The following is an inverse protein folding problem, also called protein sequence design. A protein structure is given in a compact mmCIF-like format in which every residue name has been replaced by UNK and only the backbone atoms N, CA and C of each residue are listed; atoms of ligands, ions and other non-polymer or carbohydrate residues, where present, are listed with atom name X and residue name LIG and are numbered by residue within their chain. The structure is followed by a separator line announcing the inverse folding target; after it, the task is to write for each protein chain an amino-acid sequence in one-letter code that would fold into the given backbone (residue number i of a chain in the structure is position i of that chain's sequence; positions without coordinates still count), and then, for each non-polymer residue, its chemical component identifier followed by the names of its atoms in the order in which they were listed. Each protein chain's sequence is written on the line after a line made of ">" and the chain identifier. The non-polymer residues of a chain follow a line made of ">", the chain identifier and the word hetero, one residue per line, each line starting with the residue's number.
data_IF_235151217426
#
_entry.id   IF_235151217426
#
_cell.length_a   1.000
_cell.length_b   1.000
_cell.length_c   1.000
_cell.angle_alpha   90.00
_cell.angle_beta   90.00
_cell.angle_gamma   90.00
#
_symmetry.space_group_name_H-M   'P 1'
#
loop_
_entity.id
_entity.type
_entity.pdbx_description
1 polymer ?
#
# COMPACT_ATOMS: atom_id res chain seq x y z
N UNK A 1 -4.57 -48.25 39.15
CA UNK A 1 -3.41 -47.50 38.13
C UNK A 1 -4.49 -46.58 36.93
N UNK A 2 -5.22 -45.05 37.27
CA UNK A 2 -5.91 -44.81 36.51
C UNK A 2 -6.04 -43.04 37.10
N UNK A 3 -4.54 -42.76 37.13
CA UNK A 3 -4.60 -41.36 37.39
C UNK A 3 -3.01 -40.92 36.85
N UNK A 4 -2.37 -41.19 35.29
CA UNK A 4 -1.44 -40.57 35.02
C UNK A 4 -1.53 -40.64 33.84
N UNK A 5 -3.23 -40.20 32.91
CA UNK A 5 -2.85 -40.13 31.73
C UNK A 5 -3.94 -39.00 31.49
N UNK A 6 -4.61 -38.04 32.55
CA UNK A 6 -4.91 -36.49 32.33
C UNK A 6 -4.54 -35.98 32.46
N UNK A 7 -2.96 -35.61 33.13
CA UNK A 7 -2.03 -34.71 32.90
C UNK A 7 -1.57 -34.34 31.72
N UNK A 8 -1.55 -35.52 30.82
CA UNK A 8 -0.15 -35.24 29.49
C UNK A 8 -1.31 -34.86 28.20
N UNK A 9 -2.65 -34.81 28.58
CA UNK A 9 -3.75 -33.95 27.15
C UNK A 9 -3.66 -32.58 27.94
N UNK A 10 -3.47 -31.78 29.41
CA UNK A 10 -3.63 -30.46 29.51
C UNK A 10 -2.32 -29.91 29.21
N UNK A 11 -1.16 -30.47 29.11
CA UNK A 11 0.25 -29.87 28.97
C UNK A 11 0.46 -29.83 27.71
N UNK A 12 -0.04 -30.89 26.78
CA UNK A 12 -0.42 -31.16 25.62
C UNK A 12 -1.29 -29.65 24.61
N UNK A 13 -2.21 -29.69 25.52
CA UNK A 13 -3.02 -28.53 24.95
C UNK A 13 -2.16 -27.26 25.57
N UNK A 14 -1.65 -26.56 26.17
CA UNK A 14 -0.80 -25.82 27.07
C UNK A 14 0.12 -25.55 25.85
N UNK A 15 0.65 -26.32 25.36
CA UNK A 15 1.29 -26.32 24.44
C UNK A 15 1.54 -25.78 23.01
N UNK A 16 -0.04 -26.69 22.57
CA UNK A 16 -0.82 -26.31 21.30
C UNK A 16 -1.34 -24.90 21.63
N UNK A 17 -2.45 -24.46 22.49
CA UNK A 17 -2.33 -22.86 22.99
C UNK A 17 -1.22 -21.82 22.62
N UNK A 18 0.20 -22.35 23.32
CA UNK A 18 1.35 -21.94 23.29
C UNK A 18 1.60 -21.35 22.11
N UNK A 19 1.38 -22.67 21.14
CA UNK A 19 1.95 -21.97 19.90
C UNK A 19 0.94 -21.34 18.88
N UNK A 20 -0.64 -21.20 19.44
CA UNK A 20 -1.00 -20.49 18.59
C UNK A 20 -1.33 -18.77 19.35
N UNK A 21 -0.94 -18.83 20.56
CA UNK A 21 -0.46 -17.54 21.28
C UNK A 21 0.94 -16.77 21.21
N UNK A 22 1.46 -17.59 20.69
CA UNK A 22 2.74 -17.10 20.13
C UNK A 22 3.09 -16.96 18.33
N UNK A 23 1.71 -16.64 17.93
CA UNK A 23 2.08 -15.70 16.71
C UNK A 23 2.78 -14.66 16.73
N UNK A 24 3.90 -14.38 17.34
CA UNK A 24 5.13 -13.71 16.59
C UNK A 24 6.39 -14.50 16.97
N UNK A 25 6.51 -15.42 15.90
CA UNK A 25 7.55 -15.54 16.00
C UNK A 25 8.19 -15.79 14.20
N UNK A 26 9.62 -14.37 14.43
CA UNK A 26 10.39 -15.07 13.06
C UNK A 26 10.72 -16.21 13.10
N UNK A 27 10.56 -16.94 11.60
CA UNK A 27 11.11 -18.11 11.39
C UNK A 27 12.30 -17.77 10.96
N UNK A 28 13.40 -18.36 11.47
CA UNK A 28 14.74 -18.15 10.73
C UNK A 28 14.89 -19.54 9.47
N UNK A 29 15.11 -18.56 8.53
CA UNK A 29 14.76 -20.27 7.08
C UNK A 29 16.63 -20.26 7.27
N UNK A 30 16.71 -21.94 6.86
CA UNK A 30 18.15 -22.37 7.01
C UNK A 30 18.91 -21.70 6.67
N UNK A 31 19.06 -20.74 5.69
CA UNK A 31 20.09 -19.70 4.89
C UNK A 31 20.57 -18.61 5.54
N UNK A 32 19.87 -18.16 6.76
CA UNK A 32 19.87 -17.31 7.68
C UNK A 32 19.06 -16.09 7.25
N UNK A 33 18.13 -16.18 6.73
CA UNK A 33 17.09 -14.89 6.44
C UNK A 33 16.10 -14.84 7.00
N UNK A 34 15.26 -13.66 7.34
CA UNK A 34 14.66 -13.51 8.62
C UNK A 34 12.98 -13.52 7.44
N UNK A 35 12.22 -14.40 7.99
CA UNK A 35 11.12 -14.50 7.37
C UNK A 35 9.95 -13.67 8.24
N UNK A 36 8.96 -13.16 8.00
CA UNK A 36 8.22 -12.73 8.30
C UNK A 36 7.00 -13.03 7.51
N UNK A 37 5.88 -13.39 8.50
CA UNK A 37 4.66 -14.11 7.87
C UNK A 37 3.25 -13.15 7.84
N UNK A 38 2.73 -12.28 6.84
CA UNK A 38 1.73 -11.31 6.86
C UNK A 38 0.61 -12.02 6.51
N UNK A 39 -0.51 -11.59 7.23
CA UNK A 39 -1.66 -11.91 6.54
C UNK A 39 -2.27 -10.64 6.22
N UNK A 40 -3.71 -10.93 5.67
CA UNK A 40 -4.05 -9.84 4.46
C UNK A 40 -4.87 -8.97 5.43
N UNK A 41 -4.82 -7.71 5.42
CA UNK A 41 -5.63 -6.43 5.94
C UNK A 41 -6.94 -6.57 5.00
N UNK A 42 -8.28 -7.07 4.97
CA UNK A 42 -9.44 -6.99 4.70
C UNK A 42 -10.35 -5.88 5.22
N UNK A 43 -11.29 -5.46 4.02
CA UNK A 43 -12.35 -4.52 4.02
C UNK A 43 -14.06 -5.16 3.75
N UNK A 44 -14.29 -5.74 4.84
CA UNK A 44 -15.97 -5.96 4.34
C UNK A 44 -16.84 -5.32 3.60
N UNK A 45 -16.68 -4.33 4.31
CA UNK A 45 -17.69 -3.24 3.61
C UNK A 45 -16.90 -2.55 1.69
N UNK A 46 -16.14 -2.47 1.43
CA UNK A 46 -16.03 -2.90 0.19
C UNK A 46 -16.96 -3.48 -1.23
N UNK A 47 -16.32 -4.53 -0.45
CA UNK A 47 -17.24 -5.63 -1.06
C UNK A 47 -18.94 -5.55 -0.89
N UNK A 48 -19.36 -5.07 -0.16
CA UNK A 48 -20.58 -4.84 -0.20
C UNK A 48 -21.10 -3.62 -1.14
N UNK A 49 -20.14 -2.55 -1.24
CA UNK A 49 -21.19 -1.71 -2.37
C UNK A 49 -20.80 -2.19 -3.75
N UNK A 50 -19.75 -3.06 -4.26
CA UNK A 50 -20.51 -3.37 -5.57
C UNK A 50 -21.33 -4.18 -5.31
N UNK A 51 -21.40 -5.23 -4.76
CA UNK A 51 -23.32 -5.69 -4.60
C UNK A 51 -24.43 -4.39 -4.84
N UNK A 52 -23.98 -3.79 -4.79
CA UNK A 52 -25.17 -2.78 -4.66
C UNK A 52 -25.14 -2.09 -5.97
N UNK A 53 -23.85 -2.02 -6.75
CA UNK A 53 -24.02 -1.11 -7.80
C UNK A 53 -24.19 -2.04 -9.76
N UNK A 54 -23.72 -3.59 -9.11
CA UNK A 54 -24.70 -4.61 -10.13
C UNK A 54 -25.85 -4.62 -10.32
N UNK A 55 -26.78 -4.32 -9.49
CA UNK A 55 -28.10 -4.77 -9.24
C UNK A 55 -29.22 -3.67 -10.04
N UNK A 56 -28.72 -2.44 -10.72
CA UNK A 56 -28.90 -1.42 -11.27
C UNK A 56 -28.98 -1.71 -12.85
N UNK A 57 -29.90 -2.47 -13.51
CA UNK A 57 -30.35 -2.12 -14.91
C UNK A 57 -31.57 -1.17 -14.79
N UNK A 58 -31.45 -0.09 -16.17
CA UNK A 58 -32.49 0.40 -16.93
C UNK A 58 -33.57 -0.02 -17.75
N UNK A 59 -34.46 -0.07 -17.13
CA UNK A 59 -35.76 0.10 -18.15
C UNK A 59 -36.26 1.14 -18.80
N UNK A 60 -36.47 0.64 -20.21
CA UNK A 60 -36.80 2.23 -21.45
C UNK A 60 -37.60 2.57 -21.28
N UNK A 61 -37.74 4.03 -22.09
CA UNK A 61 -38.99 4.88 -22.10
C UNK A 61 -38.25 5.45 -22.96
N UNK A 62 -39.65 5.64 -24.36
CA UNK A 62 -39.61 6.22 -24.88
C UNK A 62 -41.10 7.15 -25.24
N UNK A 63 -40.59 8.54 -25.95
CA UNK A 63 -41.69 8.99 -26.48
C UNK A 63 -41.22 10.93 -25.82
N UNK A 64 -40.91 11.69 -27.27
CA UNK A 64 -41.42 13.01 -27.01
C UNK A 64 -42.34 13.13 -27.91
N UNK A 65 -42.91 14.90 -27.91
CA UNK A 65 -42.77 16.14 -27.29
C UNK A 65 -43.77 16.98 -26.79
N UNK A 66 -43.17 18.34 -27.05
CA UNK A 66 -43.84 19.65 -27.35
C UNK A 66 -43.51 20.96 -26.87
N UNK A 67 -42.81 21.95 -27.80
CA UNK A 67 -42.11 23.42 -27.78
C UNK A 67 -43.67 24.04 -27.76
N UNK A 68 -43.71 25.49 -26.89
CA UNK A 68 -42.86 26.46 -27.80
C UNK A 68 -42.59 27.89 -26.45
N UNK A 69 -41.55 28.67 -27.66
CA UNK A 69 -40.74 29.88 -27.05
C UNK A 69 -41.91 31.16 -26.65
N UNK A 70 -41.02 31.96 -26.08
CA UNK A 70 -40.54 33.20 -26.24
C UNK A 70 -39.62 34.10 -25.46
N UNK A 71 -39.26 35.50 -26.12
CA UNK A 71 -38.40 36.51 -25.95
C UNK A 71 -38.65 37.01 -24.10
N UNK A 72 -37.18 38.35 -24.71
CA UNK A 72 -37.12 39.25 -24.02
C UNK A 72 -36.36 39.27 -22.89
N UNK A 73 -35.63 40.30 -22.10
CA UNK A 73 -34.62 41.62 -22.87
C UNK A 73 -33.57 42.40 -21.87
N UNK A 74 -32.62 43.02 -21.92
CA UNK A 74 -31.46 43.34 -21.43
C UNK A 74 -32.41 45.09 -20.24
N UNK A 75 -31.29 44.85 -19.22
CA UNK A 75 -30.17 45.62 -18.99
C UNK A 75 -29.15 45.93 -18.20
N UNK A 76 -28.31 46.83 -18.30
CA UNK A 76 -26.56 47.45 -18.37
C UNK A 76 -27.20 48.25 -16.82
N UNK A 77 -26.52 48.64 -16.07
CA UNK A 77 -25.71 49.98 -15.54
C UNK A 77 -25.21 49.77 -14.19
N UNK A 78 -23.81 49.89 -13.97
CA UNK A 78 -22.87 51.23 -12.88
C UNK A 78 -23.27 51.29 -12.06
N UNK A 79 -22.73 51.42 -10.79
CA UNK A 79 -21.69 52.32 -9.46
C UNK A 79 -20.92 52.45 -8.67
N UNK A 80 -19.28 52.64 -8.83
CA UNK A 80 -18.94 53.23 -8.26
C UNK A 80 -19.49 53.38 -6.38
N UNK A 81 -18.42 53.40 -5.46
CA UNK A 81 -17.32 53.76 -4.85
C UNK A 81 -16.79 53.86 -3.59
N UNK A 82 -15.97 53.54 -3.38
CA UNK A 82 -14.86 53.91 -1.80
C UNK A 82 -15.17 53.64 -0.49
N UNK A 83 -14.16 53.03 0.28
CA UNK A 83 -13.04 53.47 1.23
C UNK A 83 -11.73 52.82 1.15
N UNK A 84 -10.65 53.65 0.58
CA UNK A 84 -9.26 53.38 1.34
C UNK A 84 -9.64 53.04 3.17
N UNK A 85 -8.66 52.70 3.99
CA UNK A 85 -7.37 52.98 4.22
C UNK A 85 -6.72 52.25 5.25
N UNK A 86 -5.55 52.07 4.93
CA UNK A 86 -4.36 51.10 6.57
C UNK A 86 -4.93 49.77 6.72
N UNK A 87 -3.80 48.83 6.34
CA UNK A 87 -2.68 47.77 6.91
C UNK A 87 -1.58 47.88 5.92
N UNK A 88 -0.89 48.82 5.95
CA UNK A 88 0.78 48.49 5.22
C UNK A 88 1.19 47.81 6.74
N UNK A 89 0.94 46.82 7.05
CA UNK A 89 1.85 46.12 8.23
C UNK A 89 2.13 44.54 8.06
N UNK A 90 1.94 43.83 6.76
CA UNK A 90 2.21 42.30 7.41
C UNK A 90 2.89 41.90 6.34
N UNK A 91 4.40 42.54 5.37
CA UNK A 91 4.75 41.56 4.50
C UNK A 91 5.94 41.70 5.54
N UNK A 92 5.92 40.51 6.07
CA UNK A 92 7.45 39.77 6.86
C UNK A 92 6.78 38.54 7.21
N UNK A 93 6.88 37.60 6.02
CA UNK A 93 6.55 36.03 7.06
C UNK A 93 5.66 35.02 5.84
N UNK A 94 5.78 35.30 4.80
CA UNK A 94 5.34 33.86 3.25
C UNK A 94 6.80 33.74 2.77
N UNK A 95 7.75 33.26 3.48
CA UNK A 95 8.68 33.23 2.91
C UNK A 95 8.17 31.00 3.19
N UNK A 96 7.56 30.84 1.92
CA UNK A 96 7.47 29.49 1.20
C UNK A 96 7.11 28.29 2.16
N UNK A 97 6.17 28.57 2.31
CA UNK A 97 5.23 27.84 2.83
C UNK A 97 4.75 26.69 2.04
N UNK A 98 5.32 25.62 1.61
CA UNK A 98 5.73 24.51 0.32
C UNK A 98 4.40 23.54 0.92
N UNK A 99 3.43 23.97 0.29
CA UNK A 99 2.23 23.25 0.56
C UNK A 99 2.50 22.03 0.30
N UNK A 100 3.04 21.61 1.57
CA UNK A 100 3.08 19.69 1.85
C UNK A 100 1.92 18.79 1.41
N UNK A 101 1.48 18.37 0.57
CA UNK A 101 0.44 17.56 0.55
C UNK A 101 0.96 16.53 1.60
N UNK A 102 -0.45 16.14 2.27
CA UNK A 102 -0.14 14.71 3.37
C UNK A 102 -0.28 13.57 3.10
N UNK A 103 0.72 12.71 3.76
CA UNK A 103 0.98 11.36 3.28
C UNK A 103 -0.41 10.63 3.63
N UNK A 104 -0.74 9.70 3.18
CA UNK A 104 -1.97 8.97 3.05
C UNK A 104 -2.00 7.24 3.68
N UNK A 105 -2.89 7.21 4.23
CA UNK A 105 -2.22 5.51 4.91
C UNK A 105 -1.92 4.62 3.54
N UNK A 106 -1.60 3.44 3.65
CA UNK A 106 -1.46 2.78 1.67
C UNK A 106 -2.16 1.56 2.03
N UNK A 107 -3.11 1.53 2.96
CA UNK A 107 -4.16 0.49 3.45
C UNK A 107 -5.64 1.09 2.92
N UNK A 108 -6.62 0.46 2.11
CA UNK A 108 -7.84 0.55 2.10
C UNK A 108 -8.96 0.89 2.94
N UNK A 109 -8.46 0.32 3.96
CA UNK A 109 -9.02 0.36 4.92
C UNK A 109 -9.19 1.35 5.70
N UNK A 110 -8.06 2.24 6.01
CA UNK A 110 -7.72 3.20 6.53
C UNK A 110 -7.55 4.49 5.80
N UNK A 111 -8.47 5.71 6.21
CA UNK A 111 -8.86 6.92 5.72
C UNK A 111 -7.55 7.84 6.24
N UNK A 112 -6.52 7.02 7.09
CA UNK A 112 -5.95 8.17 7.60
C UNK A 112 -5.04 9.22 6.55
N UNK A 113 -4.53 10.10 7.32
CA UNK A 113 -3.77 11.27 6.79
C UNK A 113 -2.97 11.96 7.29
N UNK A 114 -1.49 12.49 7.53
CA UNK A 114 -0.83 13.02 7.83
C UNK A 114 0.34 12.88 7.71
N UNK A 115 1.10 13.75 8.67
CA UNK A 115 2.73 14.38 8.08
C UNK A 115 3.71 12.78 7.92
N UNK A 116 4.82 12.72 7.44
CA UNK A 116 5.74 11.80 7.14
C UNK A 116 6.07 11.80 8.59
N UNK A 117 6.34 11.98 8.97
CA UNK A 117 6.99 12.12 10.46
C UNK A 117 6.30 10.90 11.34
N UNK A 118 5.54 11.12 11.30
CA UNK A 118 3.71 10.51 11.87
C UNK A 118 3.38 9.35 10.79
N UNK A 119 3.88 8.73 10.06
CA UNK A 119 3.70 7.40 9.45
C UNK A 119 4.14 6.34 9.82
N UNK A 120 5.19 6.05 10.58
CA UNK A 120 5.76 4.86 11.40
C UNK A 120 4.76 4.67 12.40
N UNK A 121 4.76 5.62 13.20
CA UNK A 121 3.89 5.50 14.58
C UNK A 121 2.93 4.99 14.65
N UNK A 122 1.76 5.68 13.19
CA UNK A 122 0.33 5.37 12.82
C UNK A 122 0.49 3.63 12.09
N UNK A 123 1.49 3.43 11.37
CA UNK A 123 1.52 1.81 10.97
C UNK A 123 1.94 1.16 12.34
N UNK A 124 2.59 1.34 12.91
CA UNK A 124 2.48 0.20 14.21
C UNK A 124 1.79 0.38 14.93
N UNK A 125 1.01 1.41 15.62
CA UNK A 125 0.21 1.53 16.44
C UNK A 125 -1.47 1.27 15.98
N UNK A 126 -1.67 2.08 14.85
CA UNK A 126 -3.07 1.41 14.59
C UNK A 126 -2.83 0.27 13.27
N UNK A 127 -1.77 -0.53 12.79
CA UNK A 127 -2.05 -1.35 11.79
C UNK A 127 -1.28 -2.52 12.50
N UNK A 128 -0.40 -2.71 13.50
CA UNK A 128 0.50 -3.66 14.43
C UNK A 128 1.48 -4.15 13.07
N UNK A 129 1.87 -3.14 12.19
CA UNK A 129 2.72 -3.30 10.79
C UNK A 129 4.23 -3.77 11.80
N UNK A 130 4.77 -4.68 11.99
CA UNK A 130 6.24 -5.49 12.41
C UNK A 130 7.37 -4.08 11.65
N UNK A 131 8.56 -4.41 12.05
CA UNK A 131 9.51 -3.57 11.54
C UNK A 131 10.60 -4.82 11.24
N UNK A 132 10.83 -5.32 10.83
CA UNK A 132 12.30 -5.93 10.42
C UNK A 132 13.52 -5.43 9.98
N UNK A 133 14.53 -6.25 10.77
CA UNK A 133 16.25 -5.57 10.51
C UNK A 133 16.98 -6.23 10.01
N UNK A 134 17.67 -6.17 8.79
CA UNK A 134 18.07 -6.94 8.24
C UNK A 134 18.87 -6.68 6.37
N UNK A 135 19.45 -7.12 5.98
CA UNK A 135 20.01 -6.71 5.00
C UNK A 135 19.12 -7.39 3.68
N UNK A 136 18.79 -8.74 3.99
CA UNK A 136 17.76 -9.44 3.39
C UNK A 136 16.75 -9.73 4.26
N UNK A 137 15.37 -9.83 3.67
CA UNK A 137 14.32 -10.84 4.51
C UNK A 137 13.31 -11.53 3.32
N UNK A 138 12.39 -11.96 3.94
CA UNK A 138 11.78 -12.85 3.03
C UNK A 138 10.23 -12.35 3.72
N UNK A 139 9.53 -11.70 3.11
CA UNK A 139 8.15 -11.64 3.13
C UNK A 139 6.79 -12.66 2.88
N UNK A 140 6.03 -13.42 3.22
CA UNK A 140 5.35 -14.49 3.52
C UNK A 140 4.15 -14.45 3.37
N UNK A 141 3.30 -13.68 2.50
CA UNK A 141 1.83 -13.76 2.59
C UNK A 141 1.18 -14.27 2.68
N UNK A 142 0.29 -14.74 3.60
CA UNK A 142 -0.72 -15.99 3.39
C UNK A 142 -1.92 -15.17 2.96
N UNK A 143 -2.88 -16.67 2.91
CA UNK A 143 -4.08 -16.26 2.32
C UNK A 143 -4.45 -15.87 1.05
N UNK A 144 -3.56 -15.69 0.00
CA UNK A 144 -3.57 -15.09 -1.25
C UNK A 144 -4.74 -15.19 -1.72
N UNK A 145 -5.61 -16.31 -1.55
CA UNK A 145 -7.17 -17.02 -1.97
C UNK A 145 -8.36 -16.02 -1.84
N UNK A 146 -7.47 -15.11 -1.17
CA UNK A 146 -8.85 -14.18 -0.35
C UNK A 146 -9.59 -13.25 -1.51
N UNK A 147 -10.62 -12.61 -2.13
CA UNK A 147 -11.06 -11.78 -2.90
C UNK A 147 -10.63 -10.63 -2.64
N UNK A 148 -10.27 -9.88 -3.68
CA UNK A 148 -10.33 -8.52 -3.45
C UNK A 148 -10.89 -7.23 -3.14
N UNK A 149 -11.10 -6.22 -2.81
CA UNK A 149 -9.91 -6.19 -2.66
C UNK A 149 -8.49 -6.73 -1.25
N UNK A 150 -7.30 -6.83 -0.98
CA UNK A 150 -6.71 -7.47 -0.17
C UNK A 150 -5.24 -6.59 -0.42
N UNK A 151 -4.83 -6.33 1.26
CA UNK A 151 -3.68 -5.71 1.52
C UNK A 151 -2.59 -6.40 2.24
N UNK A 152 -1.30 -6.60 1.70
CA UNK A 152 -0.27 -7.37 3.29
C UNK A 152 0.72 -6.03 3.27
N UNK A 153 1.10 -5.73 3.97
CA UNK A 153 2.40 -4.27 3.84
C UNK A 153 3.54 -5.13 4.98
N UNK A 154 4.61 -4.54 5.32
CA UNK A 154 5.82 -4.91 5.91
C UNK A 154 6.76 -3.70 5.68
N UNK A 155 7.30 -3.81 7.10
CA UNK A 155 8.07 -2.69 6.80
C UNK A 155 9.35 -3.21 7.37
N UNK A 156 10.35 -2.59 6.47
CA UNK A 156 11.97 -3.17 6.34
C UNK A 156 12.69 -1.70 6.52
N UNK A 157 13.59 -2.44 7.82
CA UNK A 157 13.96 -1.90 8.24
C UNK A 157 15.25 -1.71 7.78
N UNK A 158 17.01 -1.08 7.08
CA UNK A 158 17.81 -1.43 6.33
C UNK A 158 18.71 0.12 5.39
N UNK A 159 19.95 0.30 6.17
CA UNK A 159 20.71 1.47 5.51
C UNK A 159 20.65 2.89 6.23
N UNK A 160 19.86 2.76 7.62
CA UNK A 160 19.75 3.57 8.08
C UNK A 160 18.25 4.06 7.41
N UNK A 161 17.38 3.48 7.23
CA UNK A 161 16.24 4.04 6.31
C UNK A 161 14.80 3.11 6.79
N UNK A 162 13.54 3.68 6.77
CA UNK A 162 12.38 2.93 6.97
C UNK A 162 12.02 2.62 5.46
N UNK A 163 11.66 1.37 4.61
CA UNK A 163 11.36 1.13 3.78
C UNK A 163 9.46 0.20 4.23
N UNK A 164 8.77 0.43 3.12
CA UNK A 164 7.22 -0.35 3.34
C UNK A 164 7.00 -1.02 2.07
N UNK A 165 7.18 -2.37 1.98
CA UNK A 165 6.38 -3.05 0.80
C UNK A 165 5.07 -3.31 1.01
N UNK A 166 4.76 -3.35 0.00
CA UNK A 166 3.12 -2.94 -0.12
C UNK A 166 2.95 -3.95 -1.45
N UNK A 167 1.78 -4.89 -0.94
CA UNK A 167 1.72 -5.71 -1.79
C UNK A 167 0.05 -5.80 -1.76
N UNK A 168 -0.40 -5.41 -2.89
CA UNK A 168 -1.90 -5.11 -3.17
C UNK A 168 -2.58 -6.26 -3.78
N UNK A 169 -3.75 -6.96 -3.81
CA UNK A 169 -4.39 -7.63 -4.25
C UNK A 169 -5.92 -6.75 -4.73
N UNK A 170 -6.17 -6.11 -6.06
CA UNK A 170 -6.90 -5.58 -6.88
C UNK A 170 -7.12 -5.86 -8.39
N UNK A 171 -8.68 -5.58 -8.62
CA UNK A 171 -8.92 -5.50 -9.86
C UNK A 171 -9.54 -4.19 -10.59
N UNK A 172 -8.01 -4.54 -11.75
CA UNK A 172 -7.98 -3.62 -13.18
C UNK A 172 -9.13 -3.56 -13.63
N UNK A 173 -9.75 -4.64 -14.35
CA UNK A 173 -10.68 -5.22 -15.02
C UNK A 173 -11.74 -5.83 -14.54
N UNK A 174 -12.93 -6.13 -14.48
CA UNK A 174 -14.33 -6.53 -14.45
C UNK A 174 -13.60 -8.55 -13.97
N UNK A 175 -14.11 -9.10 -12.82
CA UNK A 175 -13.51 -10.04 -12.45
C UNK A 175 -11.87 -10.60 -12.85
N UNK A 176 -10.75 -9.86 -13.38
CA UNK A 176 -10.03 -10.42 -13.35
C UNK A 176 -8.74 -9.25 -12.41
N UNK A 177 -8.74 -9.90 -11.01
CA UNK A 177 -8.29 -9.20 -9.79
C UNK A 177 -6.17 -10.08 -9.97
N UNK A 178 -5.51 -8.85 -10.07
CA UNK A 178 -3.78 -9.11 -9.79
C UNK A 178 -3.20 -8.30 -8.63
N UNK A 179 -2.00 -8.82 -8.61
CA UNK A 179 -1.47 -8.55 -7.72
C UNK A 179 0.12 -7.67 -7.93
N UNK A 180 -0.01 -6.41 -6.92
CA UNK A 180 0.92 -5.40 -7.37
C UNK A 180 1.71 -5.27 -6.26
N UNK A 181 3.03 -5.88 -6.36
CA UNK A 181 3.85 -5.39 -5.17
C UNK A 181 5.22 -3.92 -5.47
N UNK A 182 5.09 -3.09 -4.26
CA UNK A 182 5.83 -2.00 -4.56
C UNK A 182 6.62 -1.63 -3.62
N UNK A 183 8.28 -1.10 -3.25
CA UNK A 183 8.75 -0.49 -2.20
C UNK A 183 8.63 0.79 -2.29
N UNK A 184 8.23 1.05 -1.22
CA UNK A 184 8.23 2.97 -0.39
C UNK A 184 9.32 3.04 0.43
N UNK A 185 9.61 3.84 0.06
CA UNK A 185 10.77 4.71 0.89
C UNK A 185 10.26 5.63 1.81
N UNK A 186 10.33 5.84 3.34
CA UNK A 186 9.41 6.56 4.53
C UNK A 186 10.43 7.67 4.04
N UNK A 187 10.38 8.49 3.43
CA UNK A 187 11.83 9.48 3.02
C UNK A 187 10.91 10.63 1.76
N UNK A 188 11.68 11.91 1.22
CA UNK A 188 11.17 12.19 0.45
C UNK A 188 11.95 11.35 -1.36
N UNK A 189 11.50 11.64 -2.56
CA UNK A 189 11.59 11.33 -3.72
C UNK A 189 13.37 11.49 -3.74
N UNK A 190 13.67 12.52 -3.84
CA UNK A 190 15.36 12.62 -3.40
C UNK A 190 15.96 11.57 -2.74
N UNK A 191 15.85 11.32 -1.63
CA UNK A 191 16.67 10.33 -0.81
C UNK A 191 15.84 9.04 -1.07
N UNK A 192 14.94 8.62 -1.77
CA UNK A 192 14.23 7.66 -2.54
C UNK A 192 15.29 7.07 -4.13
N UNK A 193 15.81 8.17 -4.86
CA UNK A 193 16.93 8.24 -5.61
C UNK A 193 17.57 7.56 -5.18
N UNK A 194 18.50 7.64 -3.90
CA UNK A 194 19.81 7.02 -3.45
C UNK A 194 19.49 5.29 -3.46
N UNK A 195 18.32 3.98 -3.71
CA UNK A 195 17.99 3.14 -2.94
C UNK A 195 17.91 2.39 -4.36
N UNK A 196 17.94 1.01 -4.41
CA UNK A 196 17.37 0.37 -5.40
C UNK A 196 17.00 -0.70 -4.61
N UNK A 197 15.86 -1.20 -4.88
CA UNK A 197 15.20 -2.48 -4.15
C UNK A 197 14.92 -3.50 -5.30
N UNK A 198 15.14 -5.07 -4.50
CA UNK A 198 14.69 -6.19 -5.46
C UNK A 198 13.57 -6.57 -4.56
N UNK A 199 12.54 -7.58 -5.49
CA UNK A 199 11.54 -8.58 -5.30
C UNK A 199 11.92 -9.68 -5.97
N UNK A 200 12.21 -10.71 -5.34
CA UNK A 200 12.46 -12.22 -6.17
C UNK A 200 11.14 -13.22 -5.39
N UNK A 201 11.12 -13.59 -6.60
CA UNK A 201 9.99 -14.90 -6.50
C UNK A 201 10.36 -16.11 -7.19
N UNK A 202 10.89 -17.40 -6.00
CA UNK A 202 11.40 -18.49 -6.23
C UNK A 202 10.74 -19.62 -6.20
N UNK A 203 10.55 -20.41 -7.16
CA UNK A 203 9.54 -21.62 -6.72
C UNK A 203 9.25 -22.76 -7.96
N UNK A 204 9.64 -23.74 -8.25
CA UNK A 204 10.02 -25.22 -8.51
C UNK A 204 10.98 -24.94 -9.77
N UNK A 205 12.21 -24.36 -9.60
CA UNK A 205 12.95 -23.78 -10.70
C UNK A 205 12.63 -22.72 -11.49
N UNK A 206 11.18 -21.93 -11.08
CA UNK A 206 11.15 -20.65 -11.51
C UNK A 206 11.65 -19.65 -10.68
N UNK A 207 12.52 -18.44 -11.10
CA UNK A 207 12.44 -17.35 -10.67
C UNK A 207 12.09 -15.97 -11.34
N UNK A 208 11.31 -15.54 -10.74
CA UNK A 208 10.75 -13.80 -11.12
C UNK A 208 11.61 -12.58 -10.37
N UNK A 209 11.82 -12.02 -11.06
CA UNK A 209 12.98 -10.97 -10.51
C UNK A 209 12.77 -9.62 -10.79
N UNK A 210 12.09 -8.75 -9.98
CA UNK A 210 11.84 -7.47 -10.25
C UNK A 210 13.39 -6.33 -9.25
N UNK A 211 13.37 -5.38 -10.01
CA UNK A 211 14.43 -4.26 -9.79
C UNK A 211 13.93 -2.85 -10.06
N UNK A 212 13.96 -2.40 -9.10
CA UNK A 212 13.73 -0.89 -9.53
C UNK A 212 14.02 0.05 -8.22
N UNK A 213 13.88 1.44 -8.29
CA UNK A 213 13.72 2.50 -7.31
C UNK A 213 13.18 2.47 -6.75
N UNK A 214 13.11 2.62 -5.13
CA UNK A 214 11.97 2.85 -4.01
C UNK A 214 11.38 3.80 -4.46
N UNK A 215 9.55 4.35 -4.67
CA UNK A 215 9.07 5.49 -4.33
C UNK A 215 9.23 6.11 -3.27
N UNK A 216 8.63 7.59 -3.08
CA UNK A 216 8.58 8.18 -2.03
C UNK A 216 7.24 8.07 -1.27
N UNK A 217 7.43 7.66 -0.08
CA UNK A 217 6.04 7.47 0.93
C UNK A 217 5.19 8.80 0.56
N UNK A 218 5.34 9.87 0.15
CA UNK A 218 4.62 11.10 0.08
C UNK A 218 4.40 11.08 -1.45
N UNK A 219 4.36 10.02 -2.21
CA UNK A 219 3.25 9.42 -3.12
C UNK A 219 2.55 8.90 -3.00
N UNK A 220 1.54 8.62 -3.47
CA UNK A 220 0.92 7.15 -3.89
C UNK A 220 0.31 6.12 -4.03
N UNK A 221 0.47 5.17 -3.18
CA UNK A 221 0.34 3.77 -3.71
C UNK A 221 -0.58 3.43 -5.30
N UNK A 222 -1.72 4.29 -4.68
CA UNK A 222 -2.58 3.80 -6.16
C UNK A 222 -1.74 4.49 -7.83
N UNK A 223 -1.01 5.77 -7.48
CA UNK A 223 -0.23 6.28 -8.87
C UNK A 223 0.77 5.26 -9.32
N UNK A 224 1.15 5.01 -8.04
CA UNK A 224 2.22 3.91 -8.44
C UNK A 224 1.45 2.53 -9.33
N UNK A 225 0.47 2.03 -8.66
CA UNK A 225 -0.12 0.72 -9.46
C UNK A 225 -0.59 1.54 -10.59
N UNK A 226 -1.19 2.74 -10.75
CA UNK A 226 -1.64 3.36 -12.08
C UNK A 226 -1.01 3.33 -12.93
N UNK A 227 0.38 4.07 -13.14
CA UNK A 227 1.74 3.89 -13.63
C UNK A 227 2.02 3.10 -14.24
N UNK A 228 2.03 1.57 -13.90
CA UNK A 228 2.79 0.18 -13.98
C UNK A 228 3.87 0.24 -13.47
N UNK A 229 4.74 1.21 -12.43
CA UNK A 229 6.11 1.30 -11.89
C UNK A 229 6.23 0.14 -10.13
N UNK A 230 5.19 -0.88 -10.27
CA UNK A 230 5.55 -1.96 -9.53
C UNK A 230 5.59 -3.41 -10.30
N UNK A 231 5.81 -4.40 -9.43
CA UNK A 231 5.85 -5.92 -10.00
C UNK A 231 4.29 -6.15 -9.89
N UNK A 232 4.02 -6.61 -11.27
CA UNK A 232 2.73 -7.05 -11.27
C UNK A 232 2.57 -8.49 -11.98
N UNK A 233 1.58 -9.07 -11.11
CA UNK A 233 1.45 -10.72 -11.15
C UNK A 233 -0.33 -10.67 -11.29
N UNK A 234 -0.79 -11.33 -12.60
CA UNK A 234 -1.78 -11.89 -12.92
C UNK A 234 -2.19 -13.28 -11.16
N UNK A 235 -3.02 -13.68 -11.42
CA UNK A 235 -3.74 -14.89 -10.18
C UNK A 235 -2.85 -15.81 -10.37
N UNK A 236 -2.98 -16.30 -12.01
CA UNK A 236 -2.29 -17.56 -12.78
C UNK A 236 -0.57 -17.92 -12.35
N UNK A 237 -0.05 -16.12 -12.56
CA UNK A 237 1.70 -16.47 -12.18
C UNK A 237 1.27 -16.41 -10.51
N UNK A 238 1.01 -15.25 -9.76
CA UNK A 238 0.76 -15.95 -8.17
C UNK A 238 0.82 -17.29 -7.94
N UNK A 239 0.24 -18.20 -8.54
CA UNK A 239 -0.19 -19.73 -8.04
C UNK A 239 1.23 -20.28 -8.57
N UNK A 240 1.84 -20.15 -9.78
CA UNK A 240 2.88 -20.66 -9.83
C UNK A 240 3.87 -20.56 -8.89
N UNK A 241 4.05 -19.24 -8.43
CA UNK A 241 5.14 -19.29 -7.14
C UNK A 241 4.75 -18.94 -5.58
N UNK A 242 3.31 -19.49 -5.47
CA UNK A 242 2.41 -19.62 -4.36
C UNK A 242 2.82 -21.10 -3.69
N UNK A 243 2.98 -21.54 -2.44
CA UNK A 243 2.74 -22.78 -1.87
C UNK A 243 1.37 -22.91 -0.69
N UNK A 244 0.82 -23.80 -0.63
CA UNK A 244 -0.40 -23.77 -0.22
C UNK A 244 -1.37 -22.31 0.18
N UNK A 245 -1.77 -21.44 -0.49
CA UNK A 245 -2.12 -20.22 -0.91
C UNK A 245 -0.91 -19.38 0.05
N UNK A 246 -0.21 -19.21 -0.21
CA UNK A 246 1.20 -18.21 0.65
C UNK A 246 2.11 -17.96 -0.45
N UNK A 247 2.71 -16.67 -0.59
CA UNK A 247 3.33 -16.39 -1.57
C UNK A 247 4.66 -15.87 -0.87
N UNK A 248 6.10 -16.26 -1.13
CA UNK A 248 7.38 -15.82 -0.41
C UNK A 248 7.60 -14.97 -1.39
N UNK A 249 8.19 -13.61 -0.73
CA UNK A 249 8.90 -12.78 -1.60
C UNK A 249 10.17 -12.10 -0.86
N UNK A 250 11.26 -12.81 -1.40
CA UNK A 250 12.54 -12.23 -1.06
C UNK A 250 12.99 -11.17 -1.00
N UNK A 251 13.13 -10.52 -0.17
CA UNK A 251 13.18 -8.56 -0.59
C UNK A 251 14.76 -8.36 0.15
N UNK A 252 15.56 -7.41 -0.76
CA UNK A 252 16.88 -6.91 -0.64
C UNK A 252 16.86 -5.53 -1.16
N UNK A 253 17.45 -4.44 -0.78
CA UNK A 253 17.47 -3.32 -0.30
C UNK A 253 18.76 -2.43 -0.67
N UNK A 254 19.48 -2.19 -1.70
CA UNK A 254 21.18 -1.60 -1.61
C UNK A 254 20.81 -0.23 -2.01
N UNK A 255 22.16 0.47 -1.48
CA UNK A 255 22.53 1.95 -2.41
C UNK A 255 22.42 2.14 -3.61
N UNK A 256 22.01 3.07 -4.64
CA UNK A 256 22.03 3.20 -6.21
C UNK A 256 23.49 3.63 -6.38
N UNK A 257 23.65 2.84 -7.46
CA UNK A 257 25.11 3.10 -8.26
C UNK A 257 24.74 4.46 -8.70
N UNK A 258 25.46 5.55 -8.22
CA UNK A 258 25.48 6.53 -8.91
C UNK A 258 26.27 6.43 -9.95
N UNK A 259 26.00 6.77 -11.28
CA UNK A 259 27.32 7.00 -12.32
C UNK A 259 27.46 8.31 -12.25
N UNK A 260 29.05 8.26 -12.08
CA UNK A 260 29.88 9.91 -12.13
C UNK A 260 28.98 10.72 -13.64
N UNK A 261 28.44 11.43 -13.26
CA UNK A 261 27.65 12.39 -14.68
C UNK A 261 29.36 12.42 -15.45
N UNK A 262 29.22 12.20 -16.19
CA UNK A 262 30.60 13.01 -16.99
C UNK A 262 30.58 14.50 -17.15
N UNK A 263 31.28 15.40 -16.14
CA UNK A 263 31.84 16.59 -16.65
C UNK A 263 31.79 16.86 -18.38
N UNK A 264 31.42 17.24 -18.75
CA UNK A 264 31.69 17.76 -20.17
C UNK A 264 32.57 18.93 -19.65
N UNK A 265 33.58 18.77 -19.77
CA UNK A 265 34.43 20.52 -19.81
C UNK A 265 34.23 20.76 -21.11
#
# INVERSE_FOLDING_TARGET
>A
MLFFTQCFGAVLDLIQLGFQHYKAKRVFSAAGQLVCVVNPTHNLKYVANRRAAAQSTPEQTSFHPHHPTHHHHHHHHHRHLRHHTHHLHRQEADVHAAHVTPCTCPLFSCQWEGHLEVVVPHLRQTHRVDILQGAEIVFLATDMHLPAPADWIIMHSCLGHHFLLVLRKQERHEGHPQFFATMMLIGTPTQANCFTYRLELNRNHRRLKWEATPRSFMESVDSVITDGDCLVLNTSMAQLFSDNGSLAIAIAVTAAKVHPTEVKI
#
